data_IF_738939349959
#
_entry.id   IF_738939349959
#
_cell.length_a   1.000
_cell.length_b   1.000
_cell.length_c   1.000
_cell.angle_alpha   90.00
_cell.angle_beta   90.00
_cell.angle_gamma   90.00
#
_symmetry.space_group_name_H-M   'P 1'
#
loop_
_entity.id
_entity.type
_entity.pdbx_description
1 polymer ?
#
# COMPACT_ATOMS: atom_id res chain seq x y z
N UNK A 1 -11.05 -28.26 1.24
CA UNK A 1 -10.96 -26.74 0.88
C UNK A 1 -10.07 -26.06 0.28
N UNK A 2 -10.00 -25.43 -1.00
CA UNK A 2 -9.35 -24.95 -1.87
C UNK A 2 -8.81 -23.89 -1.14
N UNK A 3 -7.13 -24.04 -1.00
CA UNK A 3 -6.20 -23.53 -0.97
C UNK A 3 -5.91 -22.38 -1.78
N UNK A 4 -5.68 -20.76 -1.62
CA UNK A 4 -5.66 -19.75 -2.23
C UNK A 4 -4.40 -19.08 -1.59
N UNK A 5 -3.46 -18.37 -2.41
CA UNK A 5 -2.61 -17.43 -2.76
C UNK A 5 -3.19 -16.04 -3.47
N UNK A 6 -3.34 -15.22 -2.17
CA UNK A 6 -3.91 -14.08 -2.93
C UNK A 6 -3.00 -12.84 -3.07
N UNK A 7 -3.62 -11.93 -3.63
CA UNK A 7 -2.85 -10.58 -3.74
C UNK A 7 -3.39 -9.68 -3.51
N UNK A 8 -3.40 -8.76 -2.14
CA UNK A 8 -3.88 -7.43 -2.04
C UNK A 8 -3.56 -6.24 -2.22
N UNK A 9 -4.36 -5.85 -3.56
CA UNK A 9 -3.30 -4.30 -3.65
C UNK A 9 -4.77 -2.80 -2.92
N UNK A 10 -4.00 -1.84 -3.29
CA UNK A 10 -5.16 -0.79 -3.30
C UNK A 10 -5.22 -0.23 -4.66
N UNK A 11 -6.89 -0.19 -5.17
CA UNK A 11 -7.26 0.28 -6.20
C UNK A 11 -7.52 1.32 -6.58
N UNK A 12 -7.24 2.46 -5.67
CA UNK A 12 -6.49 3.91 -5.66
C UNK A 12 -5.73 4.56 -5.64
N UNK A 13 -5.40 5.62 -4.86
CA UNK A 13 -3.85 6.08 -4.16
C UNK A 13 -3.10 5.96 -2.87
N UNK A 14 -3.58 4.62 -2.44
CA UNK A 14 -3.40 4.06 -1.49
C UNK A 14 -4.48 4.78 -0.23
N UNK A 15 -4.53 4.03 1.25
CA UNK A 15 -4.57 4.99 1.74
C UNK A 15 -6.74 4.28 2.09
N UNK A 16 -6.64 3.20 1.29
CA UNK A 16 -7.75 2.47 0.79
C UNK A 16 -8.34 2.20 2.33
N UNK A 17 -7.70 1.22 3.19
CA UNK A 17 -7.65 0.50 4.42
C UNK A 17 -7.38 -0.34 4.34
N UNK A 18 -6.44 -0.80 3.36
CA UNK A 18 -5.27 -1.63 3.53
C UNK A 18 -5.84 -3.16 4.36
N UNK A 19 -4.90 -2.28 5.09
CA UNK A 19 -4.27 -2.86 6.68
C UNK A 19 -5.49 -3.75 7.45
N UNK A 20 -6.75 -2.79 7.58
CA UNK A 20 -7.98 -3.61 7.99
C UNK A 20 -8.07 -5.00 7.19
N UNK A 21 -8.06 -5.04 6.03
CA UNK A 21 -8.58 -5.94 5.21
C UNK A 21 -7.63 -7.10 5.52
N UNK A 22 -5.70 -6.80 5.34
CA UNK A 22 -4.88 -7.65 5.09
C UNK A 22 -4.94 -8.06 6.56
N UNK A 23 -5.27 -7.31 7.71
CA UNK A 23 -5.07 -8.09 9.12
C UNK A 23 -6.52 -9.32 9.03
N UNK A 24 -7.49 -8.99 8.71
CA UNK A 24 -8.60 -9.76 8.45
C UNK A 24 -8.54 -11.02 7.83
N UNK A 25 -7.83 -11.23 6.62
CA UNK A 25 -7.39 -12.13 5.77
C UNK A 25 -6.15 -13.11 6.57
N UNK A 26 -5.19 -12.24 7.15
CA UNK A 26 -4.28 -12.91 7.87
C UNK A 26 -4.60 -14.18 8.70
N UNK A 27 -6.09 -13.85 9.32
CA UNK A 27 -6.49 -15.04 9.83
C UNK A 27 -6.49 -16.48 9.17
N UNK A 28 -6.82 -16.27 8.13
CA UNK A 28 -6.67 -17.36 7.20
C UNK A 28 -5.39 -18.24 6.27
N UNK A 29 -4.09 -16.89 6.58
CA UNK A 29 -2.98 -17.18 6.09
C UNK A 29 -2.45 -17.96 6.97
N UNK A 30 -1.38 -18.73 6.36
CA UNK A 30 -0.17 -19.29 6.90
C UNK A 30 0.62 -18.45 6.87
N UNK A 31 1.08 -18.10 5.90
CA UNK A 31 2.04 -17.04 5.10
C UNK A 31 1.73 -15.45 4.77
N UNK A 32 2.41 -14.67 5.14
CA UNK A 32 2.18 -13.23 4.81
C UNK A 32 2.83 -12.62 4.17
N UNK A 33 2.84 -12.00 3.13
CA UNK A 33 4.30 -11.20 2.57
C UNK A 33 4.04 -10.12 1.75
N UNK A 34 4.98 -9.37 2.30
CA UNK A 34 5.13 -7.81 2.14
C UNK A 34 6.02 -7.96 1.04
N UNK A 35 5.49 -7.67 -0.21
CA UNK A 35 6.43 -7.93 -1.62
C UNK A 35 6.92 -6.73 -1.83
N UNK A 36 6.55 -5.56 -1.74
CA UNK A 36 7.36 -4.23 -2.06
C UNK A 36 7.03 -2.72 -1.23
N UNK A 37 7.30 -1.54 -1.22
CA UNK A 37 7.34 -0.50 -0.92
C UNK A 37 8.80 -0.38 0.35
N UNK A 38 8.29 0.41 1.47
CA UNK A 38 9.34 0.64 2.17
C UNK A 38 8.80 1.06 3.63
N UNK A 39 9.13 1.75 4.20
CA UNK A 39 8.77 2.96 5.41
C UNK A 39 7.88 4.03 4.64
N UNK A 40 7.51 3.94 3.78
CA UNK A 40 6.61 4.88 3.15
C UNK A 40 5.28 4.48 3.64
N UNK A 41 4.80 3.47 3.61
CA UNK A 41 3.77 2.59 3.83
C UNK A 41 3.40 2.69 5.48
N UNK A 42 1.83 2.76 5.94
CA UNK A 42 2.34 2.71 7.18
C UNK A 42 0.14 2.24 7.29
N UNK A 43 0.66 0.85 7.91
CA UNK A 43 -0.88 0.26 8.34
C UNK A 43 -1.35 0.47 10.42
N UNK A 44 -2.15 0.83 10.14
CA UNK A 44 -2.82 0.65 11.52
C UNK A 44 -3.81 -0.45 11.96
N UNK A 45 -3.12 -1.18 13.07
CA UNK A 45 -3.99 -1.90 13.05
C UNK A 45 -4.84 -2.06 14.62
N UNK A 46 -6.19 -2.11 14.71
CA UNK A 46 -6.26 -2.28 16.41
C UNK A 46 -6.92 -3.81 16.70
N UNK A 47 -5.78 -3.64 17.90
CA UNK A 47 -6.53 -5.31 18.70
C UNK A 47 -6.50 -4.89 20.16
N UNK A 48 -7.61 -5.35 20.55
CA UNK A 48 -7.72 -5.41 22.51
C UNK A 48 -7.68 -3.88 22.47
N UNK A 49 -7.94 -2.64 21.81
CA UNK A 49 -8.17 -1.14 21.90
C UNK A 49 -6.33 -0.74 21.95
N UNK A 50 -5.31 -1.76 21.41
CA UNK A 50 -4.19 -1.02 21.39
C UNK A 50 -4.23 -0.88 19.64
N UNK A 51 -3.75 0.24 19.37
CA UNK A 51 -3.60 0.68 18.31
C UNK A 51 -1.91 0.84 17.90
N UNK A 52 -1.80 -0.28 17.01
CA UNK A 52 -0.37 -0.48 16.66
C UNK A 52 0.18 -0.14 14.89
N UNK A 53 1.24 0.71 14.74
CA UNK A 53 1.39 1.39 13.56
C UNK A 53 2.41 0.44 12.97
N UNK A 54 2.11 0.11 11.67
CA UNK A 54 3.35 -0.79 11.45
C UNK A 54 3.86 -0.15 10.26
N UNK A 55 4.94 -0.37 9.09
CA UNK A 55 5.66 0.35 8.24
C UNK A 55 5.91 -0.69 7.50
N UNK A 56 6.88 -1.68 7.84
CA UNK A 56 7.31 -2.63 7.44
C UNK A 56 7.12 -3.82 7.92
N UNK A 57 6.83 -4.24 8.58
CA UNK A 57 6.23 -5.56 9.41
C UNK A 57 4.76 -6.02 8.49
N UNK A 58 4.61 -7.11 8.06
CA UNK A 58 3.42 -7.31 7.55
C UNK A 58 2.41 -7.47 8.75
N UNK A 59 1.00 -7.26 7.95
CA UNK A 59 0.17 -7.54 9.50
C UNK A 59 -0.35 -8.85 9.97
N UNK A 60 -0.11 -10.04 9.13
CA UNK A 60 -0.10 -11.33 10.04
C UNK A 60 0.67 -11.34 11.08
N UNK A 61 1.61 -10.48 11.50
CA UNK A 61 2.56 -10.33 12.78
C UNK A 61 1.87 -11.10 14.17
N UNK A 62 0.42 -10.33 14.04
CA UNK A 62 -0.45 -10.47 15.37
C UNK A 62 -0.98 -12.29 15.13
N UNK A 63 -0.64 -12.81 14.47
CA UNK A 63 -0.96 -14.19 14.58
C UNK A 63 0.31 -15.15 14.90
N UNK A 64 0.48 -15.60 15.89
CA UNK A 64 1.63 -16.33 16.05
C UNK A 64 1.83 -17.96 15.33
N UNK A 65 1.09 -18.18 15.27
CA UNK A 65 1.12 -19.35 13.81
C UNK A 65 1.09 -19.21 12.38
N UNK A 66 1.25 -17.56 11.95
CA UNK A 66 1.61 -16.93 10.90
C UNK A 66 3.28 -16.75 10.30
N UNK A 67 3.81 -17.28 9.79
CA UNK A 67 4.79 -16.62 8.71
C UNK A 67 5.03 -15.54 8.43
N UNK A 68 5.58 -14.32 8.59
CA UNK A 68 5.61 -13.19 7.99
C UNK A 68 6.92 -12.71 7.45
N UNK A 69 6.95 -12.42 6.37
CA UNK A 69 7.94 -12.25 5.04
C UNK A 69 7.94 -10.71 4.29
N UNK A 70 9.30 -10.39 4.86
CA UNK A 70 9.62 -8.92 4.34
C UNK A 70 10.25 -9.09 2.55
N UNK A 71 9.79 -9.61 1.58
CA UNK A 71 10.07 -10.16 0.13
C UNK A 71 11.47 -8.74 0.00
N UNK A 72 12.08 -9.72 -1.23
CA UNK A 72 13.20 -9.19 -2.06
C UNK A 72 12.82 -7.59 -2.54
N UNK A 73 11.41 -7.39 -2.84
CA UNK A 73 10.97 -5.81 -3.48
C UNK A 73 10.82 -4.75 -2.34
N UNK A 74 10.58 -5.40 -1.41
CA UNK A 74 11.21 -4.14 0.07
C UNK A 74 12.22 -3.14 0.13
N UNK A 75 12.22 -1.92 0.12
CA UNK A 75 13.74 -1.60 0.67
C UNK A 75 13.16 -1.41 2.33
N UNK A 76 14.04 -1.96 2.89
CA UNK A 76 14.30 -1.63 4.44
C UNK A 76 15.30 -0.81 5.12
N UNK A 77 14.37 0.30 6.18
CA UNK A 77 15.14 0.96 6.88
C UNK A 77 15.57 0.00 8.18
N UNK A 78 17.02 -0.51 8.38
CA UNK A 78 16.81 -0.68 9.59
C UNK A 78 16.46 -0.46 10.92
N UNK A 79 16.85 0.99 10.96
CA UNK A 79 16.68 1.43 11.88
C UNK A 79 14.99 1.58 12.41
N UNK A 80 14.13 2.00 11.65
CA UNK A 80 12.56 1.63 11.86
C UNK A 80 12.10 0.39 12.06
N UNK A 81 12.97 -0.34 11.03
CA UNK A 81 12.55 -2.57 11.26
C UNK A 81 12.99 -2.56 13.05
N UNK A 82 14.20 -2.06 13.34
CA UNK A 82 14.62 -2.34 14.60
C UNK A 82 13.69 -1.82 15.82
N UNK A 83 13.45 -0.61 15.36
CA UNK A 83 12.25 0.03 16.33
C UNK A 83 10.38 -0.66 16.12
N UNK A 84 10.60 -1.15 15.12
CA UNK A 84 8.88 -2.14 14.98
C UNK A 84 9.36 -3.15 15.75
N UNK A 85 10.22 -4.33 15.67
CA UNK A 85 10.66 -5.84 16.61
C UNK A 85 10.51 -4.85 18.72
N UNK A 86 11.19 -3.89 18.68
CA UNK A 86 11.11 -3.38 20.12
C UNK A 86 9.70 -2.93 20.20
N UNK A 87 8.94 -2.32 19.73
CA UNK A 87 7.52 -2.27 20.13
C UNK A 87 7.09 -3.12 19.79
N UNK A 88 6.58 -4.18 19.12
CA UNK A 88 5.91 -5.59 19.05
C UNK A 88 6.50 -6.31 20.28
N UNK A 89 7.85 -6.72 20.43
CA UNK A 89 8.25 -7.25 21.99
C UNK A 89 7.74 -6.84 23.11
N UNK A 90 7.83 -5.38 23.62
CA UNK A 90 7.09 -4.70 24.35
C UNK A 90 5.54 -4.54 24.56
N UNK A 91 4.89 -4.76 23.55
CA UNK A 91 3.80 -5.29 23.21
C UNK A 91 3.22 -6.72 23.83
N UNK A 92 4.37 -7.54 23.82
CA UNK A 92 4.11 -9.31 23.88
C UNK A 92 3.70 -10.05 22.85
N UNK A 93 4.02 -9.70 22.12
CA UNK A 93 4.34 -10.29 20.57
C UNK A 93 5.29 -10.93 20.31
N UNK A 94 4.55 -12.43 19.90
CA UNK A 94 5.78 -12.87 19.26
C UNK A 94 6.63 -12.80 18.05
N UNK A 95 7.78 -12.57 17.81
CA UNK A 95 8.23 -12.54 16.36
C UNK A 95 9.42 -13.71 15.67
N UNK A 96 9.02 -14.54 16.44
CA UNK A 96 9.41 -15.65 16.04
C UNK A 96 9.33 -16.12 14.16
N UNK A 97 7.77 -15.84 14.15
CA UNK A 97 7.53 -16.06 12.65
C UNK A 97 7.89 -15.30 11.63
N UNK A 98 8.53 -14.01 12.15
CA UNK A 98 9.26 -12.92 11.24
C UNK A 98 10.37 -13.03 10.38
N UNK A 99 10.74 -13.17 8.95
CA UNK A 99 11.57 -13.12 8.04
C UNK A 99 11.63 -12.31 7.04
N UNK A 100 13.01 -11.68 6.86
CA UNK A 100 13.10 -10.52 6.09
C UNK A 100 14.24 -11.44 5.13
N UNK A 101 14.14 -10.98 4.14
CA UNK A 101 14.71 -11.50 2.51
C UNK A 101 16.37 -10.83 2.65
N UNK A 102 17.25 -11.97 2.54
CA UNK A 102 18.70 -11.50 2.75
C UNK A 102 18.88 -10.73 0.93
N UNK A 103 18.37 -10.31 0.71
CA UNK A 103 18.59 -9.79 -0.78
C UNK A 103 17.29 -8.52 -0.79
N UNK A 104 16.54 -8.45 0.26
CA UNK A 104 15.92 -6.99 0.30
C UNK A 104 17.20 -5.52 0.03
N UNK A 105 16.73 -4.54 -0.29
CA UNK A 105 17.79 -3.66 -0.13
C UNK A 105 17.29 -2.70 0.76
N UNK A 106 18.76 -1.93 1.28
CA UNK A 106 18.45 -1.09 2.26
C UNK A 106 18.23 0.04 2.36
N UNK A 107 17.74 1.06 3.05
CA UNK A 107 17.99 2.63 3.23
C UNK A 107 18.59 2.76 3.79
N UNK A 108 20.08 3.47 3.08
CA UNK A 108 21.30 4.11 3.46
C UNK A 108 21.07 5.55 4.30
N UNK A 109 21.84 5.92 5.20
CA UNK A 109 21.27 7.63 5.61
C UNK A 109 21.50 8.58 4.69
N UNK A 110 22.57 8.49 3.52
CA UNK A 110 22.19 9.16 2.28
C UNK A 110 21.19 9.50 1.62
N UNK A 111 19.96 7.99 1.61
CA UNK A 111 19.40 7.99 0.80
C UNK A 111 18.01 8.85 1.26
N UNK A 112 18.11 8.95 2.80
CA UNK A 112 16.97 10.27 3.37
C UNK A 112 17.69 11.39 3.49
N UNK A 113 19.19 12.35 3.23
CA UNK A 113 19.31 13.15 3.42
C UNK A 113 19.44 13.44 1.45
N UNK A 114 19.16 12.70 0.41
CA UNK A 114 18.98 13.07 -0.84
C UNK A 114 17.51 12.92 -0.71
N UNK A 115 16.86 12.42 -0.73
CA UNK A 115 15.07 12.68 -0.97
C UNK A 115 14.73 14.04 -0.43
N UNK A 116 15.42 14.27 1.05
CA UNK A 116 15.02 15.79 1.18
C UNK A 116 15.30 16.98 0.83
N UNK A 117 16.87 16.57 0.29
CA UNK A 117 16.99 17.62 -0.59
C UNK A 117 16.73 18.08 -1.76
N UNK A 118 16.21 17.37 -2.57
CA UNK A 118 15.54 16.75 -3.57
C UNK A 118 14.44 17.73 -3.83
N UNK A 119 13.56 17.34 -2.76
CA UNK A 119 12.12 17.68 -2.81
C UNK A 119 12.51 18.96 -1.94
N UNK A 120 13.16 19.99 -1.08
CA UNK A 120 13.45 21.31 -1.38
C UNK A 120 13.68 22.07 -2.95
N UNK A 121 14.84 21.45 -2.94
CA UNK A 121 15.32 21.66 -4.24
C UNK A 121 14.10 22.10 -5.52
N UNK A 122 13.26 21.32 -5.39
CA UNK A 122 11.94 20.94 -6.79
C UNK A 122 11.13 22.13 -6.21
N UNK A 123 10.93 23.20 -5.09
CA UNK A 123 10.36 23.89 -4.48
C UNK A 123 8.67 23.61 -4.88
N UNK A 124 7.97 24.56 -5.89
CA UNK A 124 6.26 24.27 -5.93
C UNK A 124 6.34 23.14 -7.08
N UNK A 125 7.69 22.32 -7.57
CA UNK A 125 7.77 21.30 -8.11
C UNK A 125 7.73 19.82 -7.77
N UNK A 126 7.44 19.90 -6.62
CA UNK A 126 7.65 19.06 -5.39
C UNK A 126 6.96 17.95 -5.64
N UNK A 127 7.22 16.43 -5.89
CA UNK A 127 6.35 15.29 -5.68
C UNK A 127 5.64 15.41 -4.42
N UNK A 128 6.10 15.46 -3.10
CA UNK A 128 5.50 15.26 -2.15
C UNK A 128 5.83 14.17 -1.40
N UNK A 129 7.28 13.64 -1.29
CA UNK A 129 7.65 12.35 -1.05
C UNK A 129 7.80 12.26 0.63
N UNK A 130 7.80 11.31 1.13
CA UNK A 130 7.64 11.42 2.76
C UNK A 130 8.93 11.85 2.96
N UNK A 131 9.79 12.05 2.38
CA UNK A 131 11.14 12.31 3.11
C UNK A 131 11.99 11.40 3.37
N UNK A 132 11.46 10.17 3.35
CA UNK A 132 12.08 8.48 3.76
C UNK A 132 13.14 8.13 3.05
N UNK A 133 13.60 8.54 1.99
CA UNK A 133 14.86 8.16 1.01
C UNK A 133 14.18 6.81 0.11
N UNK A 134 12.87 6.38 -0.16
CA UNK A 134 12.30 5.32 -0.45
C UNK A 134 12.80 5.39 -2.53
N UNK A 135 12.85 6.68 -2.62
CA UNK A 135 13.00 6.68 -4.25
C UNK A 135 14.54 6.88 -4.27
N UNK A 136 15.60 7.15 -3.61
CA UNK A 136 16.73 7.20 -3.70
C UNK A 136 16.93 5.63 -3.52
N UNK A 137 16.52 4.66 -2.62
CA UNK A 137 17.09 3.47 -2.44
C UNK A 137 16.38 2.33 -3.51
N UNK A 138 15.09 2.91 -4.58
CA UNK A 138 15.11 1.85 -5.51
C UNK A 138 15.97 2.81 -6.60
N UNK A 139 16.52 3.53 -6.91
CA UNK A 139 17.40 4.39 -7.87
C UNK A 139 18.76 3.21 -7.62
N UNK A 140 19.43 3.53 -6.12
CA UNK A 140 20.31 2.46 -6.32
C UNK A 140 20.15 0.94 -6.28
N UNK A 141 18.92 0.42 -6.28
CA UNK A 141 18.80 -0.65 -6.70
C UNK A 141 19.50 -1.09 -8.05
N UNK A 142 17.81 0.12 -8.81
CA UNK A 142 18.11 -0.13 -10.28
C UNK A 142 19.24 0.42 -11.11
N UNK A 143 20.59 1.09 -10.85
CA UNK A 143 21.88 1.47 -10.99
C UNK A 143 22.29 0.71 -10.54
N UNK A 144 22.63 -0.91 -9.67
CA UNK A 144 23.04 -2.05 -9.14
C UNK A 144 24.27 -1.64 -7.99
N UNK A 145 24.05 -0.04 -7.41
CA UNK A 145 24.96 0.24 -6.24
C UNK A 145 24.49 -0.04 -5.18
N UNK A 146 23.49 -0.81 -4.99
CA UNK A 146 22.41 -0.17 -3.78
C UNK A 146 22.77 -1.43 -2.77
N UNK A 147 23.04 -1.49 -1.47
CA UNK A 147 23.02 -2.41 -0.19
C UNK A 147 21.95 -3.13 -0.19
N UNK A 148 22.39 -4.42 0.07
CA UNK A 148 21.21 -5.53 0.27
C UNK A 148 21.39 -6.18 1.89
N UNK A 149 20.31 -6.64 2.03
CA UNK A 149 20.78 -6.81 4.27
C UNK A 149 21.63 -8.17 4.28
N UNK A 150 21.99 -8.70 3.42
CA UNK A 150 23.28 -9.80 3.44
C UNK A 150 24.55 -9.33 3.52
N UNK A 151 24.59 -8.08 2.79
CA UNK A 151 25.49 -7.26 3.15
C UNK A 151 26.09 -6.41 4.65
N UNK A 152 24.74 -6.73 5.27
CA UNK A 152 25.19 -6.03 6.76
C UNK A 152 25.72 -7.11 7.74
N UNK A 153 25.36 -8.53 7.06
CA UNK A 153 26.18 -9.37 7.93
C UNK A 153 27.40 -9.67 7.87
N UNK A 154 27.95 -9.36 6.81
CA UNK A 154 29.57 -9.70 7.05
C UNK A 154 30.47 -8.16 6.89
N UNK A 155 31.42 -7.48 7.58
CA UNK A 155 32.02 -6.55 7.50
C UNK A 155 32.95 -6.01 6.18
N UNK A 156 33.79 -6.89 6.03
CA UNK A 156 34.46 -6.62 4.43
C UNK A 156 33.43 -6.75 3.57
N UNK A 157 32.65 -7.17 3.70
CA UNK A 157 31.51 -7.20 2.46
C UNK A 157 30.84 -5.91 2.55
N UNK A 158 30.28 -5.44 3.56
CA UNK A 158 29.56 -3.97 3.69
C UNK A 158 30.65 -3.03 3.72
N UNK A 159 32.07 -3.03 3.89
CA UNK A 159 33.16 -1.78 3.41
C UNK A 159 33.52 -1.58 1.86
N UNK A 160 33.13 -2.69 1.05
CA UNK A 160 33.50 -2.99 -0.39
C UNK A 160 32.49 -2.34 -0.78
N UNK A 161 31.16 -3.11 -0.17
CA UNK A 161 30.05 -2.27 -1.23
C UNK A 161 29.53 -0.96 -1.40
N UNK A 162 29.64 -0.41 0.16
CA UNK A 162 29.57 1.27 0.51
C UNK A 162 30.22 1.57 -0.08
N UNK A 163 32.05 1.55 0.04
CA UNK A 163 32.81 2.24 -0.25
C UNK A 163 32.39 3.40 -1.84
N UNK A 164 32.07 3.09 -2.48
CA UNK A 164 31.93 3.52 -3.82
C UNK A 164 30.73 4.53 -4.03
N UNK A 165 29.52 4.17 -3.77
CA UNK A 165 28.47 4.82 -3.12
C UNK A 165 28.45 5.63 -2.58
N UNK A 166 28.94 5.62 -0.92
CA UNK A 166 29.16 6.63 -0.11
C UNK A 166 29.79 7.79 -0.86
N UNK A 167 31.23 7.43 -1.74
CA UNK A 167 31.49 8.81 -2.00
C UNK A 167 30.69 9.24 -3.08
N UNK A 168 30.10 8.61 -3.97
CA UNK A 168 29.57 9.60 -4.56
C UNK A 168 28.01 9.99 -4.25
N UNK A 169 27.49 9.79 -3.54
CA UNK A 169 26.52 10.19 -2.61
C UNK A 169 27.14 11.41 -1.64
N UNK A 170 28.06 11.33 -0.82
CA UNK A 170 28.95 12.28 -0.15
C UNK A 170 28.97 13.71 -1.16
N UNK A 171 29.98 12.93 -2.37
CA UNK A 171 30.10 14.33 -3.27
C UNK A 171 28.86 15.20 -3.80
N UNK A 172 27.82 14.60 -4.03
CA UNK A 172 26.45 14.86 -4.70
C UNK A 172 26.26 15.86 -3.66
N UNK A 173 25.82 15.22 -2.21
CA UNK A 173 25.25 16.05 -0.99
C UNK A 173 26.07 17.56 -0.66
N UNK A 174 27.09 17.18 -0.93
CA UNK A 174 28.39 18.83 -0.90
C UNK A 174 28.23 19.72 -1.88
N UNK A 175 28.01 19.20 -3.16
CA UNK A 175 28.46 19.87 -4.22
C UNK A 175 27.21 20.56 -4.66
N UNK A 176 26.17 19.77 -5.02
CA UNK A 176 25.06 19.92 -5.36
C UNK A 176 24.19 20.72 -4.22
N UNK A 177 23.81 20.27 -3.29
CA UNK A 177 22.66 20.46 -2.44
C UNK A 177 23.31 21.15 -0.86
N UNK A 178 24.73 21.29 -0.68
CA UNK A 178 25.42 22.02 0.30
C UNK A 178 24.86 21.30 1.79
N UNK A 179 24.44 20.34 1.67
CA UNK A 179 24.64 19.06 2.95
C UNK A 179 26.32 18.48 3.48
N UNK A 180 26.14 18.60 4.26
CA UNK A 180 27.47 17.99 4.89
C UNK A 180 27.58 16.76 4.93
N UNK A 181 29.04 15.93 4.60
CA UNK A 181 28.91 14.49 4.01
C UNK A 181 29.17 13.63 4.99
N UNK A 182 28.75 12.20 4.86
CA UNK A 182 28.70 11.48 6.07
C UNK A 182 30.07 10.98 6.14
N UNK A 183 30.30 10.47 7.52
CA UNK A 183 31.25 9.77 8.05
C UNK A 183 31.41 8.04 8.11
N UNK A 184 32.00 7.70 7.20
CA UNK A 184 31.81 6.33 6.17
C UNK A 184 32.20 5.63 7.85
N UNK A 185 32.95 5.28 8.80
CA UNK A 185 33.01 4.80 9.82
C UNK A 185 31.75 4.41 10.38
N UNK A 186 31.64 5.70 10.65
CA UNK A 186 29.97 5.97 11.37
C UNK A 186 29.38 5.09 10.94
N UNK A 187 28.71 4.92 9.91
CA UNK A 187 27.88 4.50 8.74
C UNK A 187 27.92 2.95 9.10
N UNK A 188 29.01 2.68 8.81
CA UNK A 188 29.98 0.80 8.96
C UNK A 188 29.25 0.24 9.88
N UNK A 189 29.99 1.30 11.44
CA UNK A 189 29.80 0.22 12.47
C UNK A 189 28.04 0.58 12.62
N UNK A 190 27.46 1.81 12.45
CA UNK A 190 26.12 1.65 13.05
C UNK A 190 25.24 0.62 12.29
N UNK A 191 25.54 0.50 10.93
CA UNK A 191 24.62 -0.29 10.03
C UNK A 191 25.15 -2.27 10.13
N UNK A 192 26.52 -2.50 11.00
CA UNK A 192 26.67 -3.67 11.65
C UNK A 192 26.57 -4.00 12.70
N UNK A 193 25.91 -3.23 13.26
CA UNK A 193 25.03 -3.45 14.78
C UNK A 193 23.97 -3.71 14.36
N UNK A 194 23.03 -3.28 13.46
CA UNK A 194 21.96 -3.33 12.83
C UNK A 194 21.34 -4.71 11.88
N UNK A 195 22.40 -5.22 11.23
CA UNK A 195 22.78 -6.23 11.00
C UNK A 195 22.80 -7.54 11.61
N UNK A 196 23.59 -7.24 12.93
CA UNK A 196 24.22 -8.39 14.17
C UNK A 196 22.50 -8.52 14.79
N UNK A 197 21.77 -7.12 14.89
CA UNK A 197 20.50 -7.53 15.26
C UNK A 197 19.39 -8.40 14.50
N UNK A 198 19.33 -8.00 13.12
CA UNK A 198 18.83 -8.49 12.30
C UNK A 198 18.94 -9.94 11.79
N UNK A 199 20.11 -10.35 11.84
CA UNK A 199 20.54 -11.63 11.98
C UNK A 199 19.92 -12.72 12.03
N UNK A 200 19.00 -13.02 13.16
CA UNK A 200 17.95 -14.11 13.22
C UNK A 200 17.00 -14.28 12.11
N UNK A 201 16.41 -13.12 11.96
CA UNK A 201 15.50 -13.12 10.55
C UNK A 201 15.42 -13.49 9.17
N UNK A 202 16.94 -13.25 9.00
CA UNK A 202 17.57 -12.91 7.24
C UNK A 202 17.53 -14.23 6.69
N UNK A 203 17.01 -14.89 5.91
CA UNK A 203 16.68 -15.74 5.07
C UNK A 203 16.34 -15.87 3.41
N UNK A 204 16.68 -16.65 2.90
CA UNK A 204 16.07 -16.79 1.19
C UNK A 204 14.90 -16.70 1.42
N UNK A 205 13.97 -15.69 0.98
CA UNK A 205 12.45 -15.45 1.43
C UNK A 205 11.71 -15.81 0.05
N UNK A 206 12.47 -15.67 -1.22
CA UNK A 206 11.88 -16.92 -2.21
C UNK A 206 12.07 -18.53 -2.09
N UNK A 207 13.09 -19.00 -1.28
CA UNK A 207 13.27 -20.46 -0.98
C UNK A 207 11.90 -20.69 -0.22
N UNK A 208 11.58 -19.79 1.02
CA UNK A 208 10.86 -19.94 1.98
C UNK A 208 9.49 -19.95 1.18
N UNK A 209 8.70 -19.12 0.83
CA UNK A 209 7.69 -18.97 -0.45
C UNK A 209 7.52 -20.40 -0.99
N UNK A 210 8.73 -20.30 -2.03
CA UNK A 210 8.11 -21.85 -2.88
C UNK A 210 7.93 -23.41 -1.71
N UNK A 211 8.67 -23.09 -0.55
CA UNK A 211 8.42 -24.07 0.38
C UNK A 211 7.25 -24.12 0.80
N UNK A 212 6.52 -23.06 0.98
CA UNK A 212 5.04 -23.18 1.55
C UNK A 212 3.84 -23.34 0.55
N UNK A 213 4.37 -23.06 -0.87
CA UNK A 213 3.57 -23.47 -1.80
C UNK A 213 3.67 -24.72 -2.15
N UNK A 214 4.81 -25.39 -2.16
CA UNK A 214 4.92 -26.80 -1.98
C UNK A 214 3.76 -27.34 -0.94
N UNK A 215 3.96 -26.76 0.18
CA UNK A 215 3.56 -27.39 1.59
C UNK A 215 2.13 -27.26 1.66
N UNK A 216 1.10 -26.76 0.57
CA UNK A 216 0.05 -26.47 0.22
C UNK A 216 -0.46 -25.26 1.10
N UNK A 217 0.12 -24.10 1.32
CA UNK A 217 0.24 -23.57 2.69
C UNK A 217 -0.41 -21.63 1.94
N UNK A 218 -1.71 -21.85 2.88
CA UNK A 218 -2.40 -20.32 1.83
C UNK A 218 -1.55 -19.17 2.46
N UNK A 219 -1.12 -18.41 1.11
CA UNK A 219 -0.19 -17.15 0.95
C UNK A 219 -0.85 -16.05 0.75
N UNK A 220 -0.67 -14.99 1.39
CA UNK A 220 -1.08 -13.59 1.48
C UNK A 220 -0.38 -12.63 1.08
N UNK A 221 -0.33 -12.33 -0.64
CA UNK A 221 0.85 -11.24 -0.75
C UNK A 221 0.05 -9.36 -0.12
N UNK A 222 1.05 -8.84 0.93
CA UNK A 222 0.48 -7.77 1.08
C UNK A 222 0.80 -6.60 0.51
N UNK A 223 -0.11 -5.73 -0.25
CA UNK A 223 0.74 -4.71 -1.19
C UNK A 223 0.47 -3.47 -0.18
N UNK A 224 1.04 -2.48 -0.74
CA UNK A 224 1.53 -1.16 -0.08
C UNK A 224 1.18 0.06 -1.18
N UNK A 225 0.98 1.34 -0.82
CA UNK A 225 0.46 2.03 -1.82
C UNK A 225 -0.75 1.74 -2.20
N UNK A 226 -1.31 1.89 -3.73
CA UNK A 226 -1.98 2.02 -4.58
C UNK A 226 -1.97 1.48 -6.22
N UNK A 227 -2.62 1.34 -6.83
CA UNK A 227 -2.63 1.21 -8.17
C UNK A 227 -2.32 2.46 -8.92
N UNK A 228 -2.76 3.39 -8.52
CA UNK A 228 -2.67 4.85 -9.58
C UNK A 228 -1.45 5.47 -8.28
N UNK A 229 -0.37 4.89 -7.46
CA UNK A 229 1.11 5.08 -7.09
C UNK A 229 1.95 4.20 -7.72
N UNK A 230 1.44 3.48 -8.29
CA UNK A 230 2.80 2.73 -9.22
C UNK A 230 3.39 3.67 -10.39
N UNK A 231 4.97 3.09 -10.01
CA UNK A 231 5.72 3.70 -11.28
C UNK A 231 5.21 3.41 -12.49
N UNK A 232 5.22 2.70 -13.55
CA UNK A 232 4.94 2.57 -14.47
C UNK A 232 3.93 2.96 -14.85
N UNK A 233 2.65 2.29 -13.61
CA UNK A 233 1.11 2.44 -14.34
C UNK A 233 0.60 3.64 -13.92
N UNK A 234 0.61 4.43 -12.62
CA UNK A 234 -0.05 5.29 -12.30
C UNK A 234 0.14 6.80 -12.38
N UNK A 235 0.29 7.91 -11.66
CA UNK A 235 0.01 9.18 -12.41
C UNK A 235 1.39 9.34 -12.06
N UNK A 236 2.30 8.88 -12.91
CA UNK A 236 3.49 9.78 -12.82
C UNK A 236 3.48 11.12 -13.09
N UNK A 237 4.08 11.80 -12.89
CA UNK A 237 5.74 11.86 -11.64
C UNK A 237 4.96 11.43 -10.50
N UNK A 238 3.76 12.05 -9.94
CA UNK A 238 3.36 11.81 -8.95
C UNK A 238 2.94 10.13 -8.37
N UNK A 239 4.30 9.58 -8.50
CA UNK A 239 3.98 8.08 -7.79
C UNK A 239 4.71 7.70 -6.64
N UNK A 240 4.63 6.61 -6.19
CA UNK A 240 6.22 5.90 -5.94
C UNK A 240 6.94 4.93 -6.45
N UNK A 241 8.20 5.02 -6.00
CA UNK A 241 9.32 4.48 -6.76
C UNK A 241 9.70 2.60 -6.91
N UNK A 242 7.65 2.24 -6.54
CA UNK A 242 7.89 0.39 -6.62
C UNK A 242 6.91 0.16 -7.32
N UNK A 243 6.55 -0.74 -7.82
CA UNK A 243 5.03 -1.75 -8.25
C UNK A 243 4.07 -2.16 -7.12
N UNK A 244 3.36 -0.80 -6.97
CA UNK A 244 2.18 -1.80 -6.01
C UNK A 244 1.35 -2.70 -6.47
N UNK A 245 1.29 -2.74 -7.98
CA UNK A 245 0.54 -3.47 -8.58
C UNK A 245 0.29 -5.13 -8.46
N UNK A 246 -0.82 -5.81 -8.44
CA UNK A 246 -0.29 -7.06 -8.77
C UNK A 246 0.48 -7.60 -8.64
N UNK A 247 1.06 -7.67 -10.36
CA UNK A 247 2.25 -8.18 -11.14
C UNK A 247 3.78 -7.83 -10.22
N UNK A 248 3.52 -6.65 -9.69
CA UNK A 248 4.56 -6.56 -8.42
C UNK A 248 5.07 -7.87 -7.26
N UNK A 249 3.51 -8.24 -7.12
CA UNK A 249 3.76 -9.12 -6.02
C UNK A 249 4.82 -10.69 -6.86
N UNK A 250 5.14 -10.70 -7.69
CA UNK A 250 5.58 -11.94 -8.38
C UNK A 250 7.00 -11.74 -8.51
N UNK A 251 7.29 -10.45 -8.49
CA UNK A 251 9.00 -10.05 -8.79
C UNK A 251 9.24 -10.04 -7.37
N UNK A 252 8.54 -8.97 -6.63
CA UNK A 252 8.72 -8.48 -5.16
C UNK A 252 9.02 -9.92 -4.34
N UNK A 253 8.61 -10.94 -4.24
CA UNK A 253 8.22 -12.12 -3.41
C UNK A 253 9.00 -13.12 -4.48
N UNK A 254 9.06 -12.78 -5.25
CA UNK A 254 10.43 -14.03 -6.72
C UNK A 254 9.68 -15.53 -6.51
N UNK A 255 8.23 -14.90 -6.81
CA UNK A 255 7.23 -16.14 -7.83
C UNK A 255 6.68 -15.54 -9.06
N UNK A 256 6.30 -17.51 -9.64
CA UNK A 256 5.80 -16.85 -10.78
C UNK A 256 4.03 -16.65 -10.97
N UNK A 257 3.72 -15.96 -12.01
CA UNK A 257 2.43 -15.33 -11.92
C UNK A 257 1.52 -16.33 -11.85
N UNK A 258 1.70 -18.17 -12.25
CA UNK A 258 0.59 -18.95 -12.01
C UNK A 258 0.73 -19.43 -10.82
N UNK A 259 1.06 -18.98 -10.17
CA UNK A 259 1.02 -18.89 -8.56
C UNK A 259 0.25 -18.14 -7.87
N UNK A 260 -0.49 -16.88 -8.23
CA UNK A 260 -1.49 -16.13 -7.83
C UNK A 260 -2.99 -16.54 -7.96
N UNK A 261 -3.42 -17.38 -7.24
CA UNK A 261 -4.78 -17.80 -7.43
C UNK A 261 -6.11 -16.42 -7.60
N UNK A 262 -5.78 -15.01 -6.86
CA UNK A 262 -6.47 -14.57 -6.39
C UNK A 262 -5.96 -13.05 -6.39
N UNK A 263 -6.46 -12.16 -6.64
CA UNK A 263 -5.97 -10.47 -6.88
C UNK A 263 -7.52 -9.76 -6.02
N UNK A 264 -7.02 -9.42 -4.72
CA UNK A 264 -8.60 -8.43 -4.22
C UNK A 264 -8.12 -6.87 -4.56
N UNK A 265 -8.59 -6.18 -4.85
CA UNK A 265 -8.77 -4.57 -4.83
C UNK A 265 -9.74 -4.15 -3.45
N UNK A 266 -8.51 -3.12 -3.33
CA UNK A 266 -9.22 -2.73 -2.25
C UNK A 266 -9.73 -1.20 -2.31
N UNK A 267 -10.60 -0.60 -2.70
CA UNK A 267 -11.47 0.45 -2.44
C UNK A 267 -12.07 1.44 -1.44
N UNK A 268 -12.03 2.51 -1.64
CA UNK A 268 -12.97 2.73 -0.46
C UNK A 268 -14.50 3.53 -1.32
N UNK A 269 -15.45 3.70 -0.40
CA UNK A 269 -16.74 4.03 -1.09
C UNK A 269 -16.55 5.67 -1.54
N UNK A 270 -15.40 6.08 -1.37
CA UNK A 270 -15.04 7.34 -1.81
C UNK A 270 -13.56 7.56 -2.51
N UNK A 271 -13.09 8.91 -3.36
CA UNK A 271 -11.76 8.78 -3.03
C UNK A 271 -10.47 9.39 -2.38
N UNK A 272 -9.27 9.73 -1.64
CA UNK A 272 -8.29 10.52 -1.97
C UNK A 272 -7.68 10.11 -2.06
N UNK A 273 -6.35 11.39 -2.07
CA UNK A 273 -5.11 11.38 -2.50
C UNK A 273 -4.48 12.00 -1.72
N UNK A 274 -2.91 11.42 -0.96
CA UNK A 274 -1.50 12.57 -0.42
C UNK A 274 -0.97 13.13 -1.29
N UNK A 275 -0.49 14.38 -1.37
CA UNK A 275 0.52 14.57 -1.93
C UNK A 275 -0.14 15.48 -3.37
N UNK A 276 1.18 15.55 -4.14
CA UNK A 276 0.75 16.49 -5.38
C UNK A 276 -0.16 15.75 -6.49
N UNK A 277 -0.24 16.55 -7.32
CA UNK A 277 -0.61 15.55 -8.97
C UNK A 277 -2.62 16.03 -8.96
N UNK A 278 -3.03 15.31 -10.72
CA UNK A 278 -4.17 15.50 -10.69
C UNK A 278 -4.95 14.88 -9.86
N UNK A 279 -6.44 15.03 -9.91
CA UNK A 279 -7.53 14.66 -9.27
C UNK A 279 -8.65 15.07 -9.86
N UNK A 280 -9.00 14.86 -10.89
CA UNK A 280 -10.69 15.09 -11.56
C UNK A 280 -11.65 15.57 -10.39
N UNK A 281 -11.95 14.24 -9.43
CA UNK A 281 -12.82 14.17 -8.58
C UNK A 281 -12.70 14.87 -7.21
N UNK A 282 -11.74 15.73 -7.30
CA UNK A 282 -11.33 16.34 -5.77
C UNK A 282 -12.43 17.24 -5.49
N UNK A 283 -13.14 16.96 -3.99
CA UNK A 283 -13.79 17.94 -3.60
C UNK A 283 -13.39 19.05 -3.20
N UNK A 284 -13.91 20.24 -2.92
CA UNK A 284 -14.07 21.61 -2.23
C UNK A 284 -14.74 21.70 -1.14
N UNK A 285 -14.08 22.75 -0.19
CA UNK A 285 -15.67 23.82 0.87
C UNK A 285 -15.88 22.30 2.27
N UNK A 286 -16.61 22.71 2.55
CA UNK A 286 -17.47 21.84 3.68
C UNK A 286 -17.43 20.61 3.22
N UNK A 287 -17.50 20.34 1.81
CA UNK A 287 -17.98 18.56 2.13
C UNK A 287 -16.48 17.78 1.67
N UNK A 288 -15.51 18.35 1.48
CA UNK A 288 -14.18 17.66 1.40
C UNK A 288 -14.34 17.75 3.05
N UNK A 289 -14.05 18.81 3.98
CA UNK A 289 -14.00 18.94 5.23
C UNK A 289 -14.62 17.88 6.12
N UNK A 290 -16.12 17.67 5.63
CA UNK A 290 -16.86 16.49 5.85
C UNK A 290 -16.13 15.42 6.19
N UNK A 291 -15.76 14.62 4.80
CA UNK A 291 -15.66 13.37 4.78
C UNK A 291 -13.65 13.08 5.14
N UNK A 292 -13.20 14.49 5.77
CA UNK A 292 -12.02 14.43 5.52
C UNK A 292 -11.99 14.02 7.44
N UNK A 293 -12.65 14.81 7.76
CA UNK A 293 -13.10 15.03 9.33
C UNK A 293 -13.78 13.36 9.91
N UNK A 294 -14.93 13.35 9.34
CA UNK A 294 -15.21 11.81 9.69
C UNK A 294 -14.35 10.45 9.35
N UNK A 295 -13.92 10.73 8.10
CA UNK A 295 -13.13 9.60 7.24
C UNK A 295 -12.23 9.57 8.50
N UNK A 296 -11.53 10.60 9.49
CA UNK A 296 -10.19 10.43 10.11
C UNK A 296 -8.81 10.94 9.01
N UNK A 297 -9.44 11.20 7.62
CA UNK A 297 -8.43 11.45 6.53
C UNK A 297 -7.52 11.78 6.45
N UNK A 298 -6.20 11.38 7.67
CA UNK A 298 -4.82 12.25 7.78
C UNK A 298 -3.56 11.09 7.77
N UNK A 299 -2.71 11.24 7.03
CA UNK A 299 -1.44 10.60 6.27
C UNK A 299 -1.20 9.75 7.61
N UNK A 300 -1.42 8.26 8.10
CA UNK A 300 -0.59 7.57 8.77
C UNK A 300 1.06 8.17 9.54
N UNK A 301 2.21 8.58 8.08
CA UNK A 301 3.40 8.65 8.36
C UNK A 301 3.34 9.94 8.44
N UNK A 302 2.48 10.93 8.01
CA UNK A 302 2.95 12.74 7.81
C UNK A 302 2.25 13.35 8.98
N UNK A 303 1.00 12.47 9.14
CA UNK A 303 -0.32 13.79 9.42
C UNK A 303 -1.33 14.41 8.81
N UNK A 304 -0.43 14.57 7.31
CA UNK A 304 -0.88 15.64 6.25
C UNK A 304 -2.43 15.10 6.39
N UNK A 305 -3.60 16.28 6.31
CA UNK A 305 -5.18 15.96 5.73
C UNK A 305 -4.67 15.35 4.32
N UNK A 306 -5.45 14.48 4.05
CA UNK A 306 -5.84 13.94 2.24
C UNK A 306 -6.62 14.78 1.77
N UNK A 307 -6.45 14.72 0.46
CA UNK A 307 -7.75 14.99 -0.52
C UNK A 307 -8.54 14.51 -0.47
N UNK A 308 -9.73 14.52 -0.40
CA UNK A 308 -11.02 14.06 -0.69
C UNK A 308 -11.55 14.32 -1.99
N UNK A 309 -12.41 13.37 -2.67
CA UNK A 309 -13.11 13.30 -4.14
C UNK A 309 -13.82 12.04 -3.88
N UNK A 310 -15.14 12.52 -4.92
CA UNK A 310 -16.21 11.57 -5.33
C UNK A 310 -15.47 10.13 -5.82
N UNK A 311 -15.88 9.02 -5.47
CA UNK A 311 -15.83 7.94 -6.54
C UNK A 311 -14.93 8.13 -7.44
N UNK A 312 -14.42 7.33 -8.06
CA UNK A 312 -13.87 7.54 -9.48
C UNK A 312 -13.66 6.08 -10.10
N UNK A 313 -14.85 6.09 -10.93
CA UNK A 313 -15.44 4.66 -11.62
C UNK A 313 -14.36 4.63 -12.83
N UNK A 314 -13.54 5.61 -13.25
CA UNK A 314 -12.64 5.68 -14.24
C UNK A 314 -11.35 4.56 -13.96
N UNK A 315 -10.66 5.43 -12.92
CA UNK A 315 -9.64 5.00 -12.08
C UNK A 315 -9.89 3.21 -11.64
N UNK A 316 -10.90 3.11 -11.14
CA UNK A 316 -11.32 1.91 -10.77
C UNK A 316 -11.78 1.03 -11.81
N UNK A 317 -11.79 1.30 -12.85
CA UNK A 317 -11.96 0.20 -13.95
C UNK A 317 -10.74 -0.35 -14.55
N UNK A 318 -9.69 1.33 -14.91
CA UNK A 318 -8.13 0.83 -15.06
C UNK A 318 -7.49 0.01 -13.89
N UNK A 319 -7.68 0.26 -12.73
CA UNK A 319 -6.97 -0.31 -11.18
C UNK A 319 -7.87 -2.32 -12.07
N UNK A 320 -8.62 -2.38 -12.27
CA UNK A 320 -9.69 -3.73 -12.44
C UNK A 320 -8.47 -4.34 -13.28
N UNK A 321 -8.50 -3.59 -14.66
CA UNK A 321 -7.61 -4.44 -15.85
C UNK A 321 -6.21 -4.35 -15.48
N UNK A 322 -5.98 -3.74 -14.83
CA UNK A 322 -4.36 -3.41 -14.73
C UNK A 322 -3.33 -4.59 -13.74
N UNK A 323 -4.76 -5.41 -12.54
CA UNK A 323 -4.04 -6.09 -11.75
C UNK A 323 -4.77 -7.40 -11.73
N UNK A 324 -5.92 -7.41 -12.93
CA UNK A 324 -6.75 -8.77 -13.03
C UNK A 324 -7.64 -9.39 -11.67
N UNK A 325 -8.08 -8.19 -11.26
CA UNK A 325 -9.01 -7.54 -9.71
C UNK A 325 -10.49 -8.97 -9.90
N UNK A 326 -10.27 -10.18 -9.40
CA UNK A 326 -11.27 -11.13 -8.83
C UNK A 326 -12.31 -10.66 -8.16
N UNK A 327 -12.10 -9.70 -7.12
CA UNK A 327 -13.07 -8.98 -6.58
C UNK A 327 -12.41 -7.82 -5.77
N UNK A 328 -13.35 -6.90 -4.89
CA UNK A 328 -13.31 -5.49 -4.26
C UNK A 328 -13.48 -6.02 -2.81
N UNK A 329 -12.64 -5.22 -1.91
CA UNK A 329 -12.97 -4.53 -0.71
C UNK A 329 -13.55 -3.51 -0.82
N UNK A 330 -14.31 -2.96 -0.11
CA UNK A 330 -15.24 -1.99 -0.42
C UNK A 330 -15.21 -1.10 1.33
N UNK A 331 -14.65 -0.10 1.35
CA UNK A 331 -14.06 0.68 3.02
C UNK A 331 -14.67 1.55 3.16
N UNK A 332 -14.81 2.01 4.21
CA UNK A 332 -15.11 3.44 4.64
C UNK A 332 -16.39 4.23 4.46
N UNK A 333 -17.56 2.99 3.91
CA UNK A 333 -19.03 3.21 3.89
C UNK A 333 -19.31 3.59 4.78
N UNK A 334 -19.44 3.81 5.95
CA UNK A 334 -19.89 4.69 7.31
C UNK A 334 -19.43 6.36 7.20
N UNK A 335 -18.65 6.59 6.31
CA UNK A 335 -18.57 7.82 5.81
C UNK A 335 -19.53 8.95 5.20
N UNK A 336 -20.29 8.29 4.38
CA UNK A 336 -21.16 8.89 3.24
C UNK A 336 -22.27 8.81 4.27
N UNK A 337 -22.62 8.00 5.49
CA UNK A 337 -24.15 7.96 6.21
C UNK A 337 -24.95 9.16 6.11
N UNK A 338 -24.48 10.68 6.37
CA UNK A 338 -25.05 11.57 6.65
C UNK A 338 -25.14 12.25 5.11
N UNK A 339 -24.98 11.64 4.19
CA UNK A 339 -24.81 12.56 2.75
C UNK A 339 -26.23 12.05 2.42
N UNK A 340 -26.87 13.37 2.03
CA UNK A 340 -28.81 13.20 0.88
C UNK A 340 -27.98 12.74 -0.39
N UNK A 341 -27.44 13.10 -1.20
CA UNK A 341 -26.70 12.87 -2.67
C UNK A 341 -25.36 12.26 -2.19
N UNK A 342 -25.04 11.28 -3.21
CA UNK A 342 -23.52 10.51 -3.84
C UNK A 342 -23.23 11.08 -5.25
N UNK A 343 -22.33 11.02 -5.60
CA UNK A 343 -21.75 11.69 -6.92
C UNK A 343 -20.85 10.05 -7.35
N UNK A 344 -20.91 9.44 -8.70
CA UNK A 344 -19.68 8.71 -8.41
C UNK A 344 -19.60 9.48 -10.41
N UNK A 345 -17.77 9.18 -10.23
CA UNK A 345 -17.71 9.68 -11.71
C UNK A 345 -17.64 8.07 -12.85
N UNK A 346 -18.41 8.58 -13.85
CA UNK A 346 -18.61 7.12 -14.18
C UNK A 346 -17.86 7.26 -16.18
N UNK A 347 -17.26 8.82 -16.47
CA UNK A 347 -16.07 9.31 -17.73
C UNK A 347 -15.50 10.45 -17.69
N UNK A 348 -14.92 11.05 -18.11
CA UNK A 348 -14.31 12.38 -18.20
C UNK A 348 -15.25 12.63 -19.37
N UNK A 349 -14.92 14.08 -19.26
CA UNK A 349 -14.43 14.93 -20.78
C UNK A 349 -13.14 15.45 -21.16
N UNK A 350 -12.12 15.11 -21.54
CA UNK A 350 -11.26 15.48 -22.07
C UNK A 350 -11.45 16.53 -23.75
N UNK A 351 -10.73 17.59 -23.32
CA UNK A 351 -10.64 18.21 -24.89
C UNK A 351 -11.90 18.64 -25.54
N UNK A 352 -13.02 18.17 -24.83
CA UNK A 352 -14.21 18.40 -25.84
C UNK A 352 -15.28 17.07 -25.87
N UNK A 353 -14.16 16.03 -25.72
CA UNK A 353 -14.79 14.34 -26.05
C UNK A 353 -14.92 13.89 -24.37
N UNK A 354 -15.68 12.63 -24.72
CA UNK A 354 -16.07 11.79 -23.83
C UNK A 354 -15.16 10.54 -23.78
N UNK A 355 -14.27 10.53 -22.72
CA UNK A 355 -13.73 9.03 -22.42
C UNK A 355 -13.93 8.41 -21.24
N UNK A 356 -13.56 6.80 -21.78
CA UNK A 356 -13.96 6.14 -20.54
C UNK A 356 -13.04 5.12 -19.81
N UNK A 357 -11.69 5.81 -20.44
CA UNK A 357 -10.00 5.17 -20.16
C UNK A 357 -9.29 6.15 -19.08
N UNK A 358 -8.20 5.62 -18.85
CA UNK A 358 -7.19 6.69 -18.13
C UNK A 358 -6.36 7.60 -18.81
N UNK A 359 -6.33 8.53 -18.84
CA UNK A 359 -4.81 8.77 -19.48
C UNK A 359 -3.72 8.57 -19.53
N UNK A 360 -3.06 8.70 -20.56
CA UNK A 360 -2.10 8.02 -20.42
C UNK A 360 -0.33 9.20 -19.91
N UNK A 361 -1.00 10.36 -19.35
CA UNK A 361 -0.30 11.19 -19.09
C UNK A 361 -0.55 12.34 -18.33
N UNK A 362 -0.08 13.08 -17.06
CA UNK A 362 -0.47 13.44 -15.55
C UNK A 362 -1.33 15.17 -16.95
N UNK A 363 -0.27 15.43 -17.31
CA UNK A 363 -1.23 16.53 -18.03
C UNK A 363 -2.91 16.52 -18.82
N UNK A 364 -2.75 15.62 -19.39
CA UNK A 364 -4.13 15.43 -19.81
C UNK A 364 -5.15 14.80 -18.63
N UNK A 365 -4.86 13.98 -18.01
CA UNK A 365 -5.55 13.72 -16.76
C UNK A 365 -5.72 14.89 -15.96
N UNK A 366 -5.16 16.12 -15.56
CA UNK A 366 -5.43 17.43 -15.09
C UNK A 366 -6.43 17.93 -16.23
N UNK A 367 -6.75 18.11 -17.22
CA UNK A 367 -7.16 18.60 -18.07
C UNK A 367 -8.95 17.97 -17.55
N UNK A 368 -8.92 16.44 -17.47
CA UNK A 368 -10.30 15.45 -17.26
C UNK A 368 -11.32 16.55 -16.47
N UNK A 369 -12.49 16.64 -17.12
CA UNK A 369 -13.79 17.06 -16.08
C UNK A 369 -14.16 16.17 -15.88
N UNK A 370 -14.93 15.66 -14.83
CA UNK A 370 -15.24 14.54 -14.32
C UNK A 370 -16.96 14.19 -14.64
N UNK A 371 -17.57 13.55 -15.31
CA UNK A 371 -18.90 13.55 -15.57
C UNK A 371 -19.33 12.37 -14.58
N UNK A 372 -20.27 12.88 -13.47
CA UNK A 372 -20.88 12.32 -12.59
C UNK A 372 -22.34 11.77 -12.81
N UNK A 373 -22.39 10.43 -12.06
CA UNK A 373 -23.44 10.12 -11.85
C UNK A 373 -24.08 10.24 -10.34
N UNK A 374 -25.69 10.88 -10.22
CA UNK A 374 -25.82 11.18 -8.93
C UNK A 374 -26.89 10.07 -8.36
N UNK A 375 -26.45 9.65 -7.36
CA UNK A 375 -27.23 8.73 -6.66
C UNK A 375 -27.72 8.90 -5.22
N UNK A 376 -29.10 8.57 -4.80
CA UNK A 376 -29.38 9.01 -3.45
C UNK A 376 -28.64 8.57 -2.54
N UNK A 377 -28.43 9.50 -1.13
CA UNK A 377 -27.81 9.45 -0.17
C UNK A 377 -28.86 8.26 0.97
N UNK A 378 -28.22 7.70 1.77
CA UNK A 378 -29.21 6.67 2.78
C UNK A 378 -29.42 7.78 3.98
N UNK A 379 -28.92 8.43 4.54
CA UNK A 379 -28.43 9.64 5.70
C UNK A 379 -29.32 8.46 7.14
N UNK A 380 -28.47 7.43 7.19
CA UNK A 380 -29.13 6.74 8.36
C UNK A 380 -27.36 5.94 9.12
N UNK A 381 -27.06 5.67 9.76
CA UNK A 381 -26.09 4.95 10.49
C UNK A 381 -25.80 3.52 9.79
N UNK A 382 -24.58 3.24 9.38
CA UNK A 382 -24.48 1.81 8.86
C UNK A 382 -23.48 0.90 9.94
N UNK A 383 -23.21 1.67 11.00
CA UNK A 383 -21.89 1.30 11.72
C UNK A 383 -22.66 -0.16 12.17
N UNK A 384 -23.87 -0.19 12.90
CA UNK A 384 -24.60 -1.46 13.81
C UNK A 384 -24.76 -3.09 12.28
N UNK A 385 -24.63 -2.56 10.91
CA UNK A 385 -24.60 -3.54 10.13
C UNK A 385 -23.33 -4.50 10.10
N UNK A 386 -24.08 -5.88 10.06
CA UNK A 386 -23.37 -6.97 10.56
C UNK A 386 -23.49 -8.18 9.25
N UNK A 387 -24.61 -7.41 8.62
CA UNK A 387 -24.91 -8.87 7.36
C UNK A 387 -25.38 -7.50 6.10
N UNK A 388 -25.11 -7.76 5.03
CA UNK A 388 -26.10 -7.25 3.75
C UNK A 388 -27.46 -7.06 3.57
N UNK A 389 -27.92 -7.63 4.82
CA UNK A 389 -29.84 -7.42 4.47
C UNK A 389 -29.68 -5.98 5.94
N UNK A 390 -28.76 -6.01 6.54
CA UNK A 390 -29.26 -4.91 7.49
C UNK A 390 -28.57 -3.72 6.69
N UNK A 391 -28.18 -3.42 5.27
CA UNK A 391 -27.92 -2.05 4.97
C UNK A 391 -28.83 -1.71 4.54
N UNK A 392 -28.87 -0.28 4.66
CA UNK A 392 -29.90 0.70 3.66
C UNK A 392 -30.49 0.10 2.19
N UNK A 393 -31.46 0.00 1.96
CA UNK A 393 -31.59 -0.47 0.09
C UNK A 393 -30.70 0.87 -0.72
N UNK A 394 -30.46 1.64 -0.13
CA UNK A 394 -29.96 2.92 -0.71
C UNK A 394 -28.31 2.86 -0.85
N UNK A 395 -27.90 2.51 0.22
CA UNK A 395 -26.22 1.85 0.50
C UNK A 395 -25.96 0.51 -0.36
N UNK A 396 -27.29 -0.40 -0.48
CA UNK A 396 -26.98 -1.55 -1.36
C UNK A 396 -27.08 -1.29 -2.34
N UNK A 397 -28.06 0.21 -3.02
CA UNK A 397 -27.92 -0.09 -4.60
C UNK A 397 -26.74 0.78 -4.80
N UNK A 398 -25.74 1.55 -3.94
CA UNK A 398 -24.86 2.13 -4.18
C UNK A 398 -23.61 1.36 -4.48
N UNK A 399 -23.20 0.23 -3.94
CA UNK A 399 -22.42 -0.97 -3.69
C UNK A 399 -22.81 -1.66 -4.96
N UNK A 400 -24.33 -1.44 -5.34
CA UNK A 400 -24.29 -2.68 -6.89
C UNK A 400 -23.89 -1.86 -8.02
N UNK A 401 -24.36 -0.73 -7.82
CA UNK A 401 -23.76 0.74 -9.04
C UNK A 401 -22.53 0.46 -8.86
N UNK A 402 -21.41 0.51 -7.75
CA UNK A 402 -19.98 0.15 -8.08
C UNK A 402 -19.56 -1.04 -8.39
N UNK A 403 -20.04 -2.31 -8.23
CA UNK A 403 -19.66 -3.36 -8.89
C UNK A 403 -19.88 -3.49 -10.23
N UNK A 404 -21.20 -3.17 -10.72
CA UNK A 404 -21.49 -3.04 -12.33
C UNK A 404 -20.39 -2.30 -12.92
N UNK A 405 -20.58 -0.94 -12.34
CA UNK A 405 -19.53 -0.13 -13.54
C UNK A 405 -18.17 -0.49 -13.36
N UNK A 406 -17.57 -1.38 -12.25
CA UNK A 406 -16.52 -1.94 -12.07
C UNK A 406 -16.23 -3.15 -12.80
N UNK A 407 -17.93 -3.81 -13.25
CA UNK A 407 -17.39 -5.01 -13.58
C UNK A 407 -16.97 -6.32 -12.53
N UNK A 408 -16.65 -5.96 -11.79
CA UNK A 408 -15.96 -7.08 -10.53
C UNK A 408 -16.84 -7.27 -9.16
N UNK A 409 -17.36 -8.40 -8.55
CA UNK A 409 -18.20 -8.39 -7.58
C UNK A 409 -17.38 -7.79 -6.53
N UNK A 410 -18.04 -7.15 -5.24
CA UNK A 410 -17.94 -6.58 -4.09
C UNK A 410 -17.92 -7.91 -3.61
N UNK A 411 -16.47 -8.22 -2.54
CA UNK A 411 -16.63 -9.55 -1.94
C UNK A 411 -16.54 -9.17 0.11
N UNK A 412 -16.13 -8.00 0.19
CA UNK A 412 -16.44 -6.89 1.74
C UNK A 412 -16.62 -5.93 1.33
N UNK A 413 -17.29 -5.83 2.52
CA UNK A 413 -17.75 -3.89 2.77
C UNK A 413 -17.51 -3.90 4.07
N UNK A 414 -16.78 -2.57 4.70
CA UNK A 414 -16.32 -2.64 5.87
C UNK A 414 -16.60 -0.97 6.20
N UNK A 415 -17.31 -0.92 7.29
CA UNK A 415 -18.43 -0.19 8.00
C UNK A 415 -17.89 0.85 9.39
N UNK A 416 -16.55 0.62 9.31
CA UNK A 416 -15.60 1.69 10.56
C UNK A 416 -14.56 1.05 10.52
N UNK A 417 -13.83 1.52 11.61
CA UNK A 417 -12.32 1.45 12.15
C UNK A 417 -12.43 -0.36 12.63
N UNK A 418 -13.20 -0.66 13.25
CA UNK A 418 -12.93 -2.47 14.38
C UNK A 418 -13.39 -3.31 13.30
N UNK A 419 -12.80 -4.53 13.66
CA UNK A 419 -12.97 -5.66 13.05
C UNK A 419 -13.64 -6.16 12.62
N UNK A 420 -15.01 -6.20 13.58
CA UNK A 420 -16.33 -6.73 14.09
C UNK A 420 -17.50 -5.74 12.82
N UNK A 421 -16.96 -4.52 12.75
CA UNK A 421 -17.48 -3.63 11.17
C UNK A 421 -17.22 -4.29 9.72
N UNK A 422 -17.35 -5.38 9.82
CA UNK A 422 -17.10 -5.43 8.76
C UNK A 422 -18.01 -7.01 8.04
N UNK A 423 -18.51 -6.44 6.87
CA UNK A 423 -19.42 -7.58 6.46
C UNK A 423 -18.53 -8.28 5.36
N UNK A 424 -18.68 -9.69 5.35
CA UNK A 424 -17.91 -10.72 4.59
C UNK A 424 -18.82 -11.18 3.78
N UNK A 425 -19.22 -10.66 2.84
CA UNK A 425 -19.90 -11.18 1.83
C UNK A 425 -20.22 -12.47 0.97
N UNK A 426 -18.34 -12.92 0.56
CA UNK A 426 -18.10 -14.16 0.50
C UNK A 426 -16.14 -13.91 0.61
N UNK A 427 -15.91 -15.53 0.97
CA UNK A 427 -14.63 -15.59 1.84
C UNK A 427 -13.82 -15.47 0.44
N UNK A 428 -13.31 -14.21 0.41
CA UNK A 428 -11.95 -14.29 -1.62
C UNK A 428 -10.84 -15.41 -0.87
N UNK A 429 -10.51 -15.71 0.41
CA UNK A 429 -9.51 -16.74 0.10
C UNK A 429 -10.11 -18.44 -0.20
N UNK A 430 -11.21 -18.67 0.74
CA UNK A 430 -11.96 -20.07 0.50
C UNK A 430 -13.08 -20.06 -0.35
N UNK A 431 -13.61 -18.87 -1.21
CA UNK A 431 -14.51 -19.09 -1.79
C UNK A 431 -14.62 -19.46 -3.40
N UNK A 432 -15.69 -20.05 -4.17
CA UNK A 432 -15.39 -20.03 -5.48
C UNK A 432 -14.45 -18.57 -6.40
N UNK A 433 -14.14 -19.22 -7.34
CA UNK A 433 -13.62 -17.96 -8.27
C UNK A 433 -14.18 -16.89 -8.91
N UNK A 434 -15.56 -16.85 -8.80
CA UNK A 434 -16.47 -15.54 -8.64
C UNK A 434 -17.91 -15.57 -7.53
N UNK A 435 -17.61 -14.49 -7.05
CA UNK A 435 -18.47 -14.04 -5.85
C UNK A 435 -19.63 -12.88 -6.48
N UNK A 436 -20.85 -13.27 -6.37
CA UNK A 436 -22.28 -12.82 -6.77
C UNK A 436 -22.46 -11.59 -6.15
N UNK A 437 -22.52 -10.61 -6.86
CA UNK A 437 -23.26 -9.24 -6.99
C UNK A 437 -23.48 -8.90 -8.04
N UNK A 438 -23.98 -9.62 -9.08
CA UNK A 438 -24.30 -9.39 -10.68
C UNK A 438 -25.85 -9.88 -10.26
N UNK A 439 -26.30 -8.83 -10.53
CA UNK A 439 -28.05 -9.10 -10.35
C UNK A 439 -29.11 -9.81 -9.84
#
# INVERSE_FOLDING_TARGET
MSLANVVVIGAQWGDEGKGKITDLLSRSADVVVRYQGGVNAGHTIVVDDQVLKLHLIPSGILYPDTVCLIGSGTVVDPKVMLGELDMLIENGIDIAGLKLASTAHVTMPYHRLLDQAMEKQRGDRRIGTTGRGIGPTYADKSQRSGIRVIDLLDEARLRDRLEGPLNEKNQLLQTIYGVAPLDGEAVISEYLAYGKRLAPHVVDCTREIHQAARDRKNILFEGAQGTLLDLDHGTYPYVTSSNPVSGGACIGAGVGPTLIDRVIGVAKAYTTRVGEGPFPTELDGSLNDHLCDRGGEFGTTTGRRRRCGWFDGVIGRYAVGVNGLDCLAVTKLDVLDELDELQVCVAYELDGERIEHFPSCAEAFARCQPIFETLPGWQCSTAECRTLEDLPEKAMAYLRFLADLMEVPIAIVSLGAGRDQTIVVEDPIHGPKRALLSA
#
